data_IF_033815715352
#
_entry.id   IF_033815715352
#
_cell.length_a   1.000
_cell.length_b   1.000
_cell.length_c   1.000
_cell.angle_alpha   90.00
_cell.angle_beta   90.00
_cell.angle_gamma   90.00
#
_symmetry.space_group_name_H-M   'P 1'
#
loop_
_entity.id
_entity.type
_entity.pdbx_description
1 polymer ?
#
# COMPACT_ATOMS: atom_id res chain seq x y z
N UNK A 1 -6.76 4.26 3.40
CA UNK A 1 -6.38 3.21 2.95
C UNK A 1 -7.43 3.44 1.45
N UNK A 2 -6.46 3.37 0.36
CA UNK A 2 -6.97 3.75 -1.11
C UNK A 2 -8.04 3.19 -1.45
N UNK A 3 -7.74 1.81 -1.77
CA UNK A 3 -8.53 0.84 -2.56
C UNK A 3 -10.34 1.20 -2.15
N UNK A 4 -10.55 1.50 -1.20
CA UNK A 4 -11.95 1.65 -0.52
C UNK A 4 -12.17 3.20 -1.12
N UNK A 5 -11.17 4.00 -1.20
CA UNK A 5 -11.79 5.16 -1.69
C UNK A 5 -11.57 5.42 -3.22
N UNK A 6 -11.19 4.50 -3.68
CA UNK A 6 -11.14 4.24 -5.45
C UNK A 6 -12.60 3.92 -5.87
N UNK A 7 -13.97 3.03 -4.70
CA UNK A 7 -14.83 2.79 -5.38
C UNK A 7 -15.68 3.72 -5.69
N UNK A 8 -16.08 4.25 -6.76
CA UNK A 8 -17.22 5.21 -7.13
C UNK A 8 -18.62 4.91 -6.10
N UNK A 9 -19.28 5.73 -6.18
CA UNK A 9 -20.82 5.51 -4.93
C UNK A 9 -21.43 6.18 -5.83
N UNK A 10 -22.84 5.18 -5.91
CA UNK A 10 -23.76 5.69 -6.32
C UNK A 10 -25.07 6.73 -6.09
N UNK A 11 -24.68 7.13 -4.97
CA UNK A 11 -25.57 8.29 -4.48
C UNK A 11 -24.65 9.33 -3.77
N UNK A 12 -23.65 9.74 -3.92
CA UNK A 12 -22.53 10.69 -3.56
C UNK A 12 -21.95 11.25 -4.65
N UNK A 13 -21.68 12.57 -4.88
CA UNK A 13 -21.28 13.72 -6.12
C UNK A 13 -19.82 13.45 -5.51
N UNK A 14 -19.12 12.71 -4.63
CA UNK A 14 -17.60 12.46 -4.50
C UNK A 14 -16.95 11.91 -5.62
N UNK A 15 -15.66 12.65 -5.87
CA UNK A 15 -15.25 12.23 -6.92
C UNK A 15 -14.19 11.12 -6.67
N UNK A 16 -14.00 9.91 -7.01
CA UNK A 16 -13.36 8.53 -6.37
C UNK A 16 -11.85 9.01 -6.97
N UNK A 17 -10.86 8.56 -5.87
CA UNK A 17 -9.53 9.03 -5.98
C UNK A 17 -9.08 7.87 -6.58
N UNK A 18 -8.15 8.15 -7.32
CA UNK A 18 -7.28 7.20 -8.12
C UNK A 18 -6.45 6.70 -7.38
N UNK A 19 -5.92 5.51 -7.52
CA UNK A 19 -4.96 5.17 -6.95
C UNK A 19 -3.92 5.01 -8.30
N UNK A 20 -2.31 5.96 -7.89
CA UNK A 20 -1.92 5.93 -8.78
C UNK A 20 -0.97 4.79 -8.82
N UNK A 21 0.03 4.27 -10.18
CA UNK A 21 0.97 3.36 -10.26
C UNK A 21 0.02 2.06 -10.77
N UNK A 22 0.74 1.33 -10.78
CA UNK A 22 0.19 -0.77 -11.32
C UNK A 22 0.53 -1.41 -10.34
N UNK A 23 -0.49 -2.55 -10.17
CA UNK A 23 0.01 -3.54 -9.29
C UNK A 23 1.32 -4.05 -9.60
N UNK A 24 2.01 -4.84 -8.58
CA UNK A 24 3.24 -5.47 -9.16
C UNK A 24 3.43 -6.72 -10.01
N UNK A 25 3.62 -6.94 -11.13
CA UNK A 25 3.70 -8.30 -11.46
C UNK A 25 3.97 -9.27 -10.39
N UNK A 26 2.95 -10.51 -10.22
CA UNK A 26 3.12 -11.82 -9.59
C UNK A 26 4.47 -12.94 -9.19
N UNK A 27 4.74 -12.76 -10.92
CA UNK A 27 5.97 -13.75 -11.36
C UNK A 27 7.26 -12.96 -10.70
N UNK A 28 7.37 -11.67 -11.26
CA UNK A 28 8.80 -11.00 -10.96
C UNK A 28 8.17 -9.37 -9.71
N UNK A 29 8.13 -10.07 -8.62
CA UNK A 29 7.90 -9.27 -7.54
C UNK A 29 9.12 -7.94 -7.41
N UNK A 30 8.38 -6.77 -6.92
CA UNK A 30 9.75 -6.03 -6.61
C UNK A 30 10.56 -6.22 -5.47
N UNK A 31 11.62 -5.84 -5.35
CA UNK A 31 12.32 -5.72 -4.38
C UNK A 31 11.97 -4.78 -3.02
N UNK A 32 11.92 -5.19 -1.95
CA UNK A 32 11.14 -4.64 -0.84
C UNK A 32 10.00 -4.47 -0.77
N UNK A 33 9.32 -3.11 -0.30
CA UNK A 33 7.97 -3.19 0.34
C UNK A 33 7.10 -2.77 -1.51
N UNK A 34 6.16 -4.04 -1.52
CA UNK A 34 5.51 -4.14 -2.67
C UNK A 34 4.06 -3.25 -3.03
N UNK A 35 4.13 -2.57 -1.88
CA UNK A 35 3.71 -1.02 -2.05
C UNK A 35 4.22 -0.14 -2.10
N UNK A 36 5.64 -0.09 -2.07
CA UNK A 36 6.44 1.44 -2.38
C UNK A 36 5.82 2.52 -3.62
N UNK A 37 5.83 1.44 -4.68
CA UNK A 37 5.11 2.16 -6.27
C UNK A 37 4.04 2.96 -6.06
N UNK A 38 2.88 2.53 -4.89
CA UNK A 38 2.11 3.44 -4.69
C UNK A 38 1.19 4.09 -3.45
N UNK A 39 2.76 4.14 -2.34
CA UNK A 39 2.63 4.31 -0.93
C UNK A 39 2.56 5.49 -0.91
N UNK A 40 1.90 6.78 -0.35
CA UNK A 40 1.93 8.20 0.20
C UNK A 40 3.17 8.35 1.02
N UNK A 41 3.56 7.52 1.65
CA UNK A 41 3.97 7.73 3.10
C UNK A 41 5.44 6.61 2.60
N UNK A 42 5.74 6.56 1.39
CA UNK A 42 7.36 5.93 0.79
C UNK A 42 8.61 6.81 1.49
N UNK A 43 9.25 6.02 2.37
CA UNK A 43 11.27 6.44 2.12
C UNK A 43 11.91 5.73 1.59
N UNK A 44 13.11 5.95 1.93
CA UNK A 44 14.34 5.22 1.78
C UNK A 44 14.40 3.58 1.88
N UNK A 45 14.06 3.59 3.13
CA UNK A 45 13.97 1.88 3.20
C UNK A 45 12.77 1.04 3.15
N UNK A 46 11.69 1.62 2.56
CA UNK A 46 10.78 0.69 1.78
C UNK A 46 11.67 0.08 0.51
N UNK A 47 12.77 0.24 -0.21
CA UNK A 47 13.17 -0.73 -0.69
C UNK A 47 14.00 -1.96 -0.44
N UNK A 48 13.86 -2.19 0.91
CA UNK A 48 14.07 -3.10 1.69
C UNK A 48 13.03 -3.78 2.18
N UNK A 49 13.29 -5.30 2.04
CA UNK A 49 11.74 -5.93 2.52
C UNK A 49 11.89 -5.91 4.34
N UNK A 50 10.46 -5.09 4.56
CA UNK A 50 10.23 -4.87 5.93
C UNK A 50 9.94 -6.40 6.76
N UNK A 51 10.51 -6.94 8.29
CA UNK A 51 9.76 -7.85 8.93
C UNK A 51 8.63 -7.93 9.26
N UNK A 52 7.97 -8.90 9.72
CA UNK A 52 6.85 -8.50 10.32
C UNK A 52 6.42 -8.08 11.31
N UNK A 53 5.81 -6.69 11.96
CA UNK A 53 6.01 -6.06 13.25
C UNK A 53 4.17 -6.94 13.85
N UNK A 54 4.21 -7.43 14.90
CA UNK A 54 3.04 -7.40 15.47
C UNK A 54 2.26 -6.10 16.10
N UNK A 55 0.75 -5.88 15.86
CA UNK A 55 0.07 -4.94 16.08
C UNK A 55 -1.17 -5.38 16.99
N UNK A 56 -1.22 -5.32 18.54
CA UNK A 56 -2.54 -6.32 19.17
C UNK A 56 -2.08 -7.70 18.17
N UNK A 57 -3.71 -7.89 17.81
CA UNK A 57 -4.46 -9.29 17.73
C UNK A 57 -3.68 -9.80 15.62
N UNK A 58 -3.21 -8.17 14.93
CA UNK A 58 -3.16 -7.94 13.65
C UNK A 58 -1.01 -8.44 13.52
N UNK A 59 -0.97 -8.50 12.39
CA UNK A 59 0.56 -9.06 11.66
C UNK A 59 0.65 -7.82 10.51
N UNK A 60 1.78 -6.68 10.98
CA UNK A 60 1.96 -6.16 9.33
C UNK A 60 3.36 -6.06 8.74
N UNK A 61 3.35 -6.17 7.47
CA UNK A 61 5.08 -5.65 6.96
C UNK A 61 5.03 -4.11 6.54
N UNK A 62 5.07 -3.51 7.57
CA UNK A 62 5.52 -2.02 6.89
C UNK A 62 6.71 -1.41 7.88
N UNK A 63 7.63 -0.70 7.12
CA UNK A 63 8.97 -0.09 8.35
C UNK A 63 8.10 1.50 9.07
N UNK A 64 6.46 1.45 8.76
CA UNK A 64 5.86 2.35 9.96
C UNK A 64 5.60 1.95 11.46
N UNK A 65 5.71 0.58 11.11
CA UNK A 65 5.67 0.17 12.76
C UNK A 65 6.74 -0.63 13.10
N UNK A 66 8.05 -0.19 12.56
CA UNK A 66 9.21 -0.45 13.45
C UNK A 66 9.58 0.21 14.53
#
# INVERSE_FOLDING_TARGET
QMLMASVPRLRSDSDPMFITGQPPSLMNPPKGCRFAARCPFRFEKCSEEPPVFQKGDRRVKCWLHA
#
